data_IF_392882487068
#
_entry.id   IF_392882487068
#
_cell.length_a   1.000
_cell.length_b   1.000
_cell.length_c   1.000
_cell.angle_alpha   90.00
_cell.angle_beta   90.00
_cell.angle_gamma   90.00
#
_symmetry.space_group_name_H-M   'P 1'
#
loop_
_entity.id
_entity.type
_entity.pdbx_description
1 polymer ?
#
# COMPACT_ATOMS: atom_id res chain seq x y z
N UNK A 1 12.99 22.60 22.41
CA UNK A 1 11.81 22.35 22.18
C UNK A 1 11.36 23.36 21.15
N UNK A 2 11.75 24.56 20.46
CA UNK A 2 11.08 25.24 19.71
C UNK A 2 11.65 25.26 18.19
N UNK A 3 12.84 24.66 18.00
CA UNK A 3 13.38 24.35 16.37
C UNK A 3 12.66 22.90 15.62
N UNK A 4 12.73 22.39 16.32
CA UNK A 4 11.87 20.93 15.95
C UNK A 4 9.98 21.47 15.26
N UNK A 5 9.52 22.48 16.59
CA UNK A 5 7.85 22.58 16.22
C UNK A 5 7.97 23.38 14.98
N UNK A 6 9.12 24.31 14.77
CA UNK A 6 9.03 25.23 14.07
C UNK A 6 9.22 25.27 12.28
N UNK A 7 10.05 24.16 12.66
CA UNK A 7 10.32 23.61 11.46
C UNK A 7 9.23 22.53 10.68
N UNK A 8 8.52 21.71 11.71
CA UNK A 8 7.28 20.98 11.63
C UNK A 8 6.11 21.56 11.03
N UNK A 9 5.92 23.05 11.83
CA UNK A 9 4.69 24.36 10.93
C UNK A 9 5.32 24.84 9.96
N UNK A 10 6.26 25.12 9.55
CA UNK A 10 7.06 25.54 8.24
C UNK A 10 6.84 24.46 7.12
N UNK A 11 7.19 23.24 7.21
CA UNK A 11 7.07 21.89 6.59
C UNK A 11 5.37 21.68 5.84
N UNK A 12 4.52 21.65 7.59
CA UNK A 12 2.95 21.96 7.32
C UNK A 12 2.34 23.10 6.19
N UNK A 13 3.02 24.20 6.42
CA UNK A 13 2.67 25.19 5.63
C UNK A 13 3.08 25.04 4.37
N UNK A 14 4.39 24.77 4.10
CA UNK A 14 5.05 24.23 2.90
C UNK A 14 4.33 23.25 1.75
N UNK A 15 3.80 22.01 2.41
CA UNK A 15 2.70 21.05 1.90
C UNK A 15 1.46 21.65 1.17
N UNK A 16 1.25 22.32 2.34
CA UNK A 16 -0.41 23.00 2.56
C UNK A 16 -0.36 23.76 0.94
N UNK A 17 0.76 24.85 1.10
CA UNK A 17 0.86 25.83 -0.23
C UNK A 17 0.86 25.10 -1.37
N UNK A 18 2.85 24.36 -1.41
CA UNK A 18 2.27 23.72 -2.55
C UNK A 18 1.34 22.47 -2.69
N UNK A 19 0.31 21.94 -2.32
CA UNK A 19 -1.09 21.35 -2.08
C UNK A 19 -1.96 22.24 -3.29
N UNK A 20 -1.63 23.50 -2.73
CA UNK A 20 -2.80 24.61 -2.90
C UNK A 20 -2.36 25.30 -4.40
N UNK A 21 -0.98 25.71 -4.51
CA UNK A 21 -1.06 25.92 -5.66
C UNK A 21 -0.65 24.90 -6.95
N UNK A 22 -0.38 23.62 -6.82
CA UNK A 22 -0.32 22.40 -7.45
C UNK A 22 -2.07 22.25 -7.66
N UNK A 23 -3.10 22.23 -7.03
CA UNK A 23 -4.36 21.93 -7.12
C UNK A 23 -4.50 23.28 -8.30
N UNK A 24 -4.12 24.50 -7.83
CA UNK A 24 -4.92 25.62 -8.56
C UNK A 24 -4.14 26.03 -10.14
N UNK A 25 -2.87 25.35 -9.65
CA UNK A 25 -2.15 25.20 -11.49
C UNK A 25 -2.93 24.20 -12.22
N UNK A 26 -3.09 23.12 -11.36
CA UNK A 26 -4.07 21.74 -12.51
C UNK A 26 -5.01 22.27 -12.30
N UNK A 27 -6.36 23.04 -11.82
CA UNK A 27 -7.42 23.73 -12.39
C UNK A 27 -7.10 24.88 -13.55
N UNK A 28 -6.04 25.28 -13.36
CA UNK A 28 -6.03 26.37 -14.32
C UNK A 28 -5.42 25.76 -15.79
N UNK A 29 -4.95 25.20 -15.77
CA UNK A 29 -4.20 24.16 -16.53
C UNK A 29 -5.48 23.06 -17.56
N UNK A 30 -6.33 22.52 -16.50
CA UNK A 30 -7.79 22.40 -16.98
C UNK A 30 -8.47 22.87 -17.28
N UNK A 31 -8.78 24.10 -16.67
CA UNK A 31 -9.93 24.90 -16.98
C UNK A 31 -9.85 25.82 -18.60
N UNK A 32 -8.95 25.38 -19.21
CA UNK A 32 -8.61 26.43 -20.36
C UNK A 32 -9.40 25.59 -21.70
N UNK A 33 -9.66 24.11 -21.72
CA UNK A 33 -10.90 23.81 -22.88
C UNK A 33 -11.74 22.80 -22.53
N UNK A 34 -12.08 22.63 -20.93
CA UNK A 34 -12.85 21.50 -21.18
C UNK A 34 -13.98 22.14 -20.39
N UNK A 35 -14.56 22.95 -20.52
CA UNK A 35 -16.09 23.75 -19.28
C UNK A 35 -17.09 23.53 -20.38
N UNK A 36 -17.21 22.80 -21.76
CA UNK A 36 -18.70 23.24 -22.08
C UNK A 36 -19.62 21.80 -22.21
N UNK A 37 -20.23 21.43 -21.26
CA UNK A 37 -21.30 20.39 -21.66
C UNK A 37 -20.60 18.85 -21.56
N UNK A 38 -20.21 18.37 -20.27
CA UNK A 38 -19.78 16.93 -20.16
C UNK A 38 -20.70 16.06 -19.77
N UNK A 39 -21.42 15.11 -20.87
CA UNK A 39 -22.11 14.08 -20.25
C UNK A 39 -21.98 13.32 -19.34
N UNK A 40 -20.10 13.14 -18.63
CA UNK A 40 -19.58 12.17 -18.23
C UNK A 40 -19.58 12.70 -16.62
N UNK A 41 -20.04 13.98 -16.19
CA UNK A 41 -19.65 14.75 -15.27
C UNK A 41 -20.43 13.49 -13.72
N UNK A 42 -21.69 12.86 -14.05
CA UNK A 42 -22.23 12.02 -12.82
C UNK A 42 -21.43 10.60 -13.32
N UNK A 43 -20.89 10.15 -14.20
CA UNK A 43 -19.98 8.51 -14.35
C UNK A 43 -18.74 8.97 -13.91
N UNK A 44 -18.13 9.79 -14.00
CA UNK A 44 -16.49 10.66 -13.31
C UNK A 44 -16.57 10.56 -11.92
N UNK A 45 -17.68 11.04 -11.55
CA UNK A 45 -17.93 11.21 -9.57
C UNK A 45 -18.03 9.59 -9.12
N UNK A 46 -19.00 9.10 -9.48
CA UNK A 46 -19.34 7.70 -9.36
C UNK A 46 -18.21 6.83 -9.47
N UNK A 47 -17.16 6.84 -10.42
CA UNK A 47 -15.94 5.95 -10.59
C UNK A 47 -14.88 6.65 -9.05
N UNK A 48 -14.55 8.07 -9.70
CA UNK A 48 -13.64 9.07 -8.65
C UNK A 48 -13.89 9.03 -7.02
N UNK A 49 -15.18 8.75 -7.03
CA UNK A 49 -15.79 8.16 -5.32
C UNK A 49 -15.61 6.90 -4.54
N UNK A 50 -15.77 5.79 -5.07
CA UNK A 50 -14.99 4.51 -4.42
C UNK A 50 -13.53 4.73 -4.78
N UNK A 51 -12.97 5.39 -5.69
CA UNK A 51 -10.87 5.26 -5.96
C UNK A 51 -10.92 6.30 -4.65
N UNK A 52 -11.50 7.48 -4.34
CA UNK A 52 -10.64 8.22 -3.31
C UNK A 52 -11.27 7.55 -1.76
N UNK A 53 -12.38 7.31 -1.45
CA UNK A 53 -12.25 6.23 -0.35
C UNK A 53 -11.51 5.40 -0.08
N UNK A 54 -11.06 4.31 -1.20
CA UNK A 54 -10.14 3.66 -1.27
C UNK A 54 -8.55 4.03 -1.02
N UNK A 55 -8.58 4.95 -1.92
CA UNK A 55 -7.21 6.04 -1.63
C UNK A 55 -6.75 6.33 0.00
N UNK A 56 -7.97 7.02 0.53
CA UNK A 56 -8.14 7.56 2.00
C UNK A 56 -8.05 6.65 2.94
N UNK A 57 -8.31 5.56 3.17
CA UNK A 57 -8.71 4.08 3.71
C UNK A 57 -7.06 3.60 3.75
N UNK A 58 -6.68 3.15 2.71
CA UNK A 58 -5.30 3.00 2.50
C UNK A 58 -4.13 3.51 3.69
N UNK A 59 -4.42 5.09 3.25
CA UNK A 59 -3.46 6.09 4.18
C UNK A 59 -3.96 5.86 6.03
N UNK A 60 -5.48 5.63 6.37
CA UNK A 60 -6.05 5.49 7.31
C UNK A 60 -4.76 4.14 8.59
N UNK A 61 -5.24 2.75 7.06
CA UNK A 61 -4.43 1.25 7.57
C UNK A 61 -3.05 2.16 7.68
N UNK A 62 -2.69 3.34 6.96
CA UNK A 62 -0.94 3.06 7.50
C UNK A 62 -0.73 4.03 8.20
N UNK A 63 -1.52 4.83 8.85
CA UNK A 63 -1.28 5.73 9.94
C UNK A 63 -1.89 5.25 11.58
N UNK A 64 -2.83 4.19 11.34
CA UNK A 64 -3.36 3.88 12.36
C UNK A 64 -2.48 2.91 13.16
N UNK A 65 -1.29 2.27 12.74
CA UNK A 65 -0.56 2.02 13.64
C UNK A 65 0.13 2.81 14.49
N UNK A 66 0.93 3.88 14.00
CA UNK A 66 1.54 5.18 14.29
C UNK A 66 0.83 5.89 15.43
N UNK A 67 -0.79 5.93 14.99
CA UNK A 67 -1.45 6.75 15.99
C UNK A 67 -1.77 6.02 17.74
N UNK A 68 -1.98 4.88 17.17
CA UNK A 68 -2.55 4.05 18.03
C UNK A 68 -0.68 3.89 19.28
N UNK A 69 0.22 3.78 18.54
CA UNK A 69 1.37 3.47 19.24
C UNK A 69 1.28 4.55 20.14
N UNK A 70 1.12 5.74 19.53
CA UNK A 70 1.36 7.29 19.84
C UNK A 70 0.78 7.07 21.11
N UNK A 71 -0.75 6.52 21.37
CA UNK A 71 -1.29 6.75 22.45
C UNK A 71 -1.16 5.96 23.97
N UNK A 72 -0.39 4.36 23.07
CA UNK A 72 0.16 3.63 24.30
C UNK A 72 1.67 3.42 24.58
N UNK A 73 2.27 4.30 24.65
CA UNK A 73 3.59 4.23 24.47
C UNK A 73 4.87 5.76 24.11
N UNK A 74 5.93 5.65 24.47
CA UNK A 74 6.51 6.79 24.86
C UNK A 74 6.86 7.00 23.19
N UNK A 75 7.18 8.48 22.90
CA UNK A 75 7.39 8.96 21.58
C UNK A 75 8.63 7.77 21.06
N UNK A 76 9.71 8.01 22.11
CA UNK A 76 11.10 7.02 21.60
C UNK A 76 10.55 5.97 20.47
N UNK A 77 9.68 5.09 21.48
CA UNK A 77 9.39 4.05 20.73
C UNK A 77 8.18 3.47 19.37
N UNK A 78 7.63 5.01 19.35
CA UNK A 78 7.01 5.17 18.16
C UNK A 78 7.55 5.38 17.50
N UNK A 79 8.74 6.11 17.32
CA UNK A 79 9.57 6.99 16.38
C UNK A 79 10.50 5.57 15.86
N UNK A 80 11.03 4.69 16.50
CA UNK A 80 12.15 3.11 16.35
C UNK A 80 10.95 3.07 15.64
N UNK A 81 9.38 2.22 15.85
CA UNK A 81 8.82 1.45 14.76
C UNK A 81 8.91 2.45 13.17
N UNK A 82 8.41 3.70 13.72
CA UNK A 82 8.39 4.32 12.03
C UNK A 82 9.66 4.13 11.55
N UNK A 83 10.70 3.91 12.25
CA UNK A 83 11.67 4.21 11.13
C UNK A 83 11.98 2.42 10.73
N UNK A 84 11.39 1.85 11.53
CA UNK A 84 11.57 0.27 11.03
C UNK A 84 10.40 -0.59 9.70
N UNK A 85 9.13 0.69 10.19
CA UNK A 85 8.34 0.57 8.99
C UNK A 85 8.72 0.53 7.82
N UNK A 86 9.73 1.95 8.03
CA UNK A 86 10.28 2.83 6.56
C UNK A 86 11.27 1.64 5.96
N UNK A 87 12.40 1.02 6.60
CA UNK A 87 13.22 0.08 6.29
C UNK A 87 12.18 -1.16 5.67
N UNK A 88 11.14 -1.38 6.64
CA UNK A 88 9.98 -2.67 5.67
C UNK A 88 9.57 -2.23 4.53
N UNK A 89 9.31 -1.14 3.88
CA UNK A 89 8.38 -0.22 2.91
C UNK A 89 9.60 -0.30 1.54
N UNK A 90 10.54 -0.27 2.00
CA UNK A 90 11.83 -0.24 0.54
C UNK A 90 11.73 -1.91 0.49
N UNK A 91 11.08 -2.65 0.16
CA UNK A 91 10.61 -4.07 0.06
C UNK A 91 9.45 -3.80 -1.20
N UNK A 92 8.50 -3.13 -1.14
CA UNK A 92 7.42 -2.65 -1.93
C UNK A 92 7.64 -1.17 -3.02
N UNK A 93 9.05 -0.40 -2.20
CA UNK A 93 8.97 0.79 -3.13
C UNK A 93 9.10 0.63 -4.74
N UNK A 94 9.65 -0.35 -5.00
CA UNK A 94 9.55 -1.13 -6.84
C UNK A 94 8.18 -1.20 -7.48
N UNK A 95 7.33 -1.91 -6.31
CA UNK A 95 6.13 -2.49 -6.55
C UNK A 95 5.46 -0.79 -6.96
N UNK A 96 5.35 -0.05 -5.73
CA UNK A 96 4.77 1.38 -6.60
C UNK A 96 5.13 1.87 -7.54
N UNK A 97 6.29 1.89 -8.00
CA UNK A 97 7.12 2.38 -9.34
C UNK A 97 6.10 1.93 -10.60
N UNK A 98 6.01 0.41 -10.03
CA UNK A 98 5.39 -0.48 -11.29
C UNK A 98 4.07 0.11 -11.09
N UNK A 99 3.20 0.22 -10.02
CA UNK A 99 1.64 0.22 -10.21
C UNK A 99 1.20 1.50 -11.26
N UNK A 100 2.08 2.49 -11.36
CA UNK A 100 1.45 3.72 -12.31
C UNK A 100 1.53 3.84 -13.44
N UNK A 101 2.66 2.63 -13.68
CA UNK A 101 2.66 2.18 -15.37
C UNK A 101 1.56 1.12 -15.63
N UNK A 102 1.38 0.27 -14.45
CA UNK A 102 0.46 -1.12 -15.01
C UNK A 102 -1.09 -0.80 -14.75
N UNK A 103 -1.17 0.43 -13.80
CA UNK A 103 -2.75 1.17 -14.21
C UNK A 103 -3.44 1.17 -15.54
N UNK A 104 -2.48 2.36 -16.88
CA UNK A 104 -3.43 2.98 -17.75
C UNK A 104 -2.95 1.43 -18.38
N UNK A 105 -2.06 0.88 -18.25
CA UNK A 105 -1.79 -0.34 -18.95
C UNK A 105 -3.28 -1.76 -18.91
N UNK A 106 -3.31 -2.24 -17.62
CA UNK A 106 -4.68 -2.57 -17.31
C UNK A 106 -6.28 -1.85 -17.94
N UNK A 107 -6.16 -0.81 -18.01
CA UNK A 107 -6.99 -0.21 -18.95
C UNK A 107 -7.18 -0.26 -19.99
N UNK A 108 -6.07 -0.60 -20.59
CA UNK A 108 -6.02 -0.68 -22.05
C UNK A 108 -6.35 -1.85 -22.35
N UNK A 109 -6.10 -3.41 -21.61
CA UNK A 109 -6.44 -4.57 -22.05
C UNK A 109 -7.09 -5.06 -21.22
N UNK A 110 -8.18 -4.82 -20.20
CA UNK A 110 -9.02 -4.88 -19.34
C UNK A 110 -9.68 -6.23 -20.36
N UNK A 111 -10.56 -6.23 -21.86
CA UNK A 111 -11.36 -7.20 -22.20
C UNK A 111 -10.22 -8.23 -22.84
N UNK A 112 -9.15 -8.10 -22.77
CA UNK A 112 -8.41 -9.17 -23.33
C UNK A 112 -7.71 -9.92 -22.06
N UNK A 113 -8.80 -11.22 -21.82
CA UNK A 113 -8.42 -11.79 -20.41
C UNK A 113 -6.61 -12.40 -20.24
N UNK A 114 -6.38 -13.08 -21.67
CA UNK A 114 -5.11 -13.43 -21.79
C UNK A 114 -4.02 -12.23 -21.97
N UNK A 115 -4.45 -10.61 -22.40
CA UNK A 115 -3.39 -10.07 -22.13
C UNK A 115 -3.30 -9.57 -20.80
N UNK A 116 -4.39 -9.34 -19.77
CA UNK A 116 -4.27 -9.13 -18.58
C UNK A 116 -3.65 -10.41 -17.74
N UNK A 117 -3.76 -11.54 -18.66
CA UNK A 117 -3.43 -12.45 -17.34
C UNK A 117 -1.83 -12.46 -17.03
N UNK A 118 -1.09 -12.36 -18.74
CA UNK A 118 0.14 -12.02 -18.96
C UNK A 118 1.04 -10.91 -18.22
N UNK A 119 -0.21 -9.98 -18.14
CA UNK A 119 0.28 -8.58 -17.36
C UNK A 119 0.48 -8.44 -16.59
N UNK A 120 -0.17 -8.93 -15.37
CA UNK A 120 -0.23 -9.65 -14.26
C UNK A 120 0.77 -10.89 -13.45
N UNK A 121 0.63 -11.50 -14.80
CA UNK A 121 1.56 -12.83 -13.84
C UNK A 121 3.65 -11.76 -14.25
N UNK A 122 3.20 -11.30 -15.07
CA UNK A 122 4.56 -9.97 -15.23
C UNK A 122 5.11 -9.30 -14.47
N UNK A 123 4.35 -8.68 -14.18
CA UNK A 123 4.07 -7.96 -12.58
C UNK A 123 4.65 -8.45 -11.28
N UNK A 124 4.03 -9.54 -11.40
CA UNK A 124 4.36 -10.28 -9.71
C UNK A 124 5.29 -10.62 -10.02
N UNK A 125 6.09 -11.49 -10.99
CA UNK A 125 7.45 -11.79 -11.38
C UNK A 125 8.54 -10.34 -11.00
N UNK A 126 8.06 -9.26 -11.98
CA UNK A 126 9.27 -8.46 -11.63
C UNK A 126 8.77 -7.76 -10.33
N UNK A 127 8.16 -8.00 -9.51
CA UNK A 127 7.96 -7.70 -8.10
C UNK A 127 8.83 -8.54 -7.45
N UNK A 128 8.58 -9.68 -7.29
CA UNK A 128 9.30 -10.99 -6.81
C UNK A 128 10.71 -10.88 -7.06
N UNK A 129 10.96 -10.45 -8.43
CA UNK A 129 12.62 -9.86 -8.92
C UNK A 129 13.31 -9.04 -7.81
N UNK A 130 12.13 -7.85 -7.43
CA UNK A 130 13.02 -6.58 -7.28
C UNK A 130 13.06 -7.15 -5.67
N UNK A 131 11.57 -7.02 -5.17
CA UNK A 131 11.29 -7.30 -3.60
C UNK A 131 12.35 -8.76 -2.55
N UNK A 132 11.95 -9.93 -3.59
CA UNK A 132 13.28 -11.32 -3.26
C UNK A 132 14.12 -10.97 -2.41
N UNK A 133 15.32 -10.28 -3.33
CA UNK A 133 16.54 -9.48 -2.72
C UNK A 133 16.86 -8.64 -1.49
N UNK A 134 15.85 -7.26 -1.73
CA UNK A 134 15.24 -6.17 -0.89
C UNK A 134 15.38 -7.52 0.70
N UNK A 135 14.48 -7.82 0.30
CA UNK A 135 14.05 -9.06 1.62
C UNK A 135 14.96 -9.61 2.34
N UNK A 136 16.24 -10.45 1.54
CA UNK A 136 16.72 -11.09 1.66
C UNK A 136 17.93 -10.01 2.59
N UNK A 137 18.78 -9.26 2.17
CA UNK A 137 19.28 -7.80 2.59
C UNK A 137 18.72 -7.73 3.76
N UNK A 138 17.36 -7.48 4.24
CA UNK A 138 16.54 -7.30 5.43
C UNK A 138 16.93 -8.08 6.63
N UNK A 139 16.86 -9.33 6.07
CA UNK A 139 16.95 -10.58 6.93
C UNK A 139 18.13 -10.76 7.14
N UNK A 140 19.07 -10.46 6.62
CA UNK A 140 20.38 -10.72 6.97
C UNK A 140 21.81 -9.62 7.60
N UNK A 141 20.91 -8.15 7.61
CA UNK A 141 20.80 -6.58 7.83
C UNK A 141 20.84 -6.08 8.60
N UNK A 142 19.27 -6.55 8.90
CA UNK A 142 17.89 -5.87 9.59
C UNK A 142 18.44 -4.91 10.77
N UNK A 143 19.48 -5.79 11.58
CA UNK A 143 19.91 -4.98 12.60
C UNK A 143 20.78 -3.93 12.75
N UNK A 144 21.77 -3.76 11.43
CA UNK A 144 22.54 -3.15 10.50
C UNK A 144 21.86 -1.71 10.31
N UNK A 145 20.72 -2.17 9.24
CA UNK A 145 19.78 -1.36 8.81
C UNK A 145 19.23 0.16 9.38
N UNK A 146 18.80 -1.23 10.72
CA UNK A 146 17.82 0.42 11.83
C UNK A 146 19.14 0.95 12.73
N UNK A 147 20.33 0.39 13.06
CA UNK A 147 21.26 1.24 13.61
C UNK A 147 21.69 2.29 12.65
N UNK A 148 21.41 2.23 11.11
CA UNK A 148 21.85 3.30 10.73
C UNK A 148 21.62 4.49 11.00
N UNK A 149 20.50 4.73 11.44
CA UNK A 149 19.43 5.27 11.84
C UNK A 149 19.73 6.56 13.52
N UNK A 150 20.69 5.54 14.05
CA UNK A 150 21.68 6.36 15.11
C UNK A 150 20.75 5.77 16.70
N UNK A 151 19.92 4.50 16.44
CA UNK A 151 18.85 3.97 17.69
C UNK A 151 19.82 3.57 18.29
N UNK A 152 19.29 3.72 20.27
CA UNK A 152 20.37 3.43 21.00
C UNK A 152 20.21 1.87 20.93
N UNK A 153 19.33 0.77 20.87
CA UNK A 153 18.91 -0.26 20.79
C UNK A 153 18.25 -0.98 19.48
N UNK A 154 19.10 -1.40 18.40
CA UNK A 154 18.53 -1.61 17.40
C UNK A 154 17.88 -3.37 17.10
N UNK A 155 18.43 -3.90 18.04
CA UNK A 155 18.60 -5.58 17.77
C UNK A 155 16.52 -5.56 18.65
N UNK A 156 16.49 -4.98 19.92
CA UNK A 156 14.63 -5.21 20.28
C UNK A 156 13.77 -4.68 19.00
N UNK A 157 14.03 -3.88 17.46
CA UNK A 157 13.28 -3.51 16.76
C UNK A 157 13.20 -4.49 15.30
N UNK A 158 14.07 -5.49 15.68
CA UNK A 158 14.49 -6.50 14.47
C UNK A 158 13.76 -7.15 14.89
N UNK A 159 12.81 -7.74 15.37
CA UNK A 159 11.38 -8.71 15.35
C UNK A 159 10.60 -7.96 14.88
N UNK A 160 9.90 -6.79 14.91
CA UNK A 160 8.91 -5.79 14.37
C UNK A 160 9.51 -5.91 12.71
N UNK A 161 11.14 -5.29 12.61
CA UNK A 161 11.27 -5.40 10.99
C UNK A 161 11.12 -6.78 9.78
N UNK A 162 10.94 -7.76 10.58
CA UNK A 162 10.64 -9.13 10.49
C UNK A 162 9.33 -9.65 10.06
N UNK A 163 8.37 -9.41 10.98
CA UNK A 163 7.36 -9.51 10.95
C UNK A 163 6.66 -8.31 9.61
N UNK A 164 7.09 -7.25 9.94
CA UNK A 164 6.54 -6.12 8.57
C UNK A 164 7.10 -6.65 7.13
N UNK A 165 8.39 -6.77 7.41
CA UNK A 165 8.77 -7.35 5.82
C UNK A 165 8.26 -8.57 5.21
N UNK A 166 8.14 -9.96 5.89
CA UNK A 166 7.06 -10.82 5.33
C UNK A 166 5.83 -10.39 5.30
N UNK A 167 5.14 -9.19 5.71
CA UNK A 167 3.63 -8.73 5.14
C UNK A 167 3.95 -8.14 3.68
N UNK A 168 5.43 -6.91 3.77
CA UNK A 168 5.37 -6.87 2.48
C UNK A 168 5.83 -7.32 1.36
N UNK A 169 6.47 -8.79 1.59
CA UNK A 169 7.17 -9.51 0.40
C UNK A 169 5.76 -9.87 0.18
N UNK A 170 4.56 -10.34 0.94
CA UNK A 170 3.29 -11.04 0.78
C UNK A 170 2.96 -9.85 -0.74
N UNK A 171 2.59 -8.26 -0.01
CA UNK A 171 1.90 -7.59 -0.75
C UNK A 171 2.67 -7.33 -2.05
N UNK A 172 4.36 -7.76 -2.36
CA UNK A 172 4.99 -7.75 -3.54
C UNK A 172 4.11 -8.67 -4.44
N UNK A 173 4.31 -10.09 -4.05
CA UNK A 173 3.88 -11.46 -4.40
C UNK A 173 2.88 -11.23 -4.82
N UNK A 174 1.51 -10.90 -4.28
CA UNK A 174 0.27 -10.55 -4.98
C UNK A 174 0.07 -9.52 -6.29
N UNK A 175 0.50 -9.01 -6.39
CA UNK A 175 0.84 -8.15 -7.64
C UNK A 175 -0.17 -7.39 -7.85
N UNK A 176 -0.84 -6.79 -9.13
CA UNK A 176 -1.30 -5.67 -8.95
C UNK A 176 -2.78 -5.85 -9.04
N UNK A 177 -3.11 -6.51 -8.28
CA UNK A 177 -4.56 -6.90 -7.84
C UNK A 177 -6.02 -6.03 -7.54
N UNK A 178 -5.42 -4.91 -6.76
CA UNK A 178 -6.23 -3.59 -6.37
C UNK A 178 -6.46 -2.57 -7.70
N UNK A 179 -4.71 -2.42 -8.33
CA UNK A 179 -5.18 -1.90 -10.02
C UNK A 179 -6.45 -2.38 -10.58
N UNK A 180 -6.08 -3.83 -11.06
CA UNK A 180 -6.78 -4.57 -12.18
C UNK A 180 -8.55 -3.91 -11.02
N UNK A 181 -8.97 -4.57 -10.15
CA UNK A 181 -10.16 -4.07 -9.80
C UNK A 181 -10.68 -2.73 -9.95
N UNK A 182 -9.92 -1.56 -9.94
CA UNK A 182 -10.32 -0.13 -10.18
C UNK A 182 -9.94 -0.01 -11.43
N UNK A 183 -9.19 -0.97 -12.45
CA UNK A 183 -8.88 -0.51 -13.53
C UNK A 183 -10.36 -1.04 -14.58
N UNK A 184 -10.79 -2.03 -13.88
CA UNK A 184 -11.81 -2.83 -14.52
C UNK A 184 -13.50 -2.49 -13.78
N UNK A 185 -13.23 -1.80 -13.51
CA UNK A 185 -14.74 -1.21 -13.10
C UNK A 185 -15.53 -1.62 -12.06
N UNK A 186 -14.23 -2.61 -11.05
CA UNK A 186 -14.48 -3.03 -9.64
C UNK A 186 -14.53 -2.20 -8.53
N UNK A 187 -14.31 -0.59 -8.65
CA UNK A 187 -13.73 -0.10 -7.95
C UNK A 187 -14.64 -0.08 -6.81
N UNK A 188 -15.90 -0.31 -6.77
CA UNK A 188 -16.38 -0.31 -5.65
C UNK A 188 -15.97 -2.02 -4.74
N UNK A 189 -15.38 -2.35 -5.15
CA UNK A 189 -15.36 -3.99 -4.43
C UNK A 189 -13.68 -3.96 -4.00
N UNK A 190 -13.28 -3.21 -4.52
CA UNK A 190 -11.85 -2.49 -3.80
C UNK A 190 -12.07 -1.59 -2.61
N UNK A 191 -12.94 -0.58 -2.82
CA UNK A 191 -13.70 -0.02 -1.93
C UNK A 191 -13.88 -0.28 -0.46
N UNK A 192 -14.75 -1.17 -0.75
CA UNK A 192 -15.55 -2.09 0.20
C UNK A 192 -14.13 -3.34 0.80
N UNK A 193 -13.44 -3.65 0.10
CA UNK A 193 -12.01 -4.30 0.73
C UNK A 193 -11.34 -3.22 1.48
N UNK A 194 -10.84 -2.42 0.88
CA UNK A 194 -10.18 -1.33 1.97
C UNK A 194 -11.02 -1.32 3.24
N UNK A 195 -12.44 -0.72 3.26
CA UNK A 195 -13.36 -0.68 3.98
C UNK A 195 -13.14 -1.63 5.41
N UNK A 196 -13.28 -3.13 4.88
CA UNK A 196 -13.06 -3.92 5.89
C UNK A 196 -11.72 -3.82 6.45
N UNK A 197 -10.82 -3.95 5.41
CA UNK A 197 -9.30 -4.16 5.95
C UNK A 197 -8.95 -3.32 6.98
N UNK A 198 -9.26 -2.01 7.07
CA UNK A 198 -9.08 -0.36 7.66
C UNK A 198 -9.66 -0.91 9.10
N UNK A 199 -11.23 -1.64 9.51
CA UNK A 199 -11.74 -1.64 10.51
C UNK A 199 -11.50 -2.80 11.15
N UNK A 200 -10.45 -4.21 10.33
CA UNK A 200 -9.86 -4.96 10.56
C UNK A 200 -8.66 -4.84 11.56
N UNK A 201 -7.43 -4.16 10.41
CA UNK A 201 -6.49 -3.64 11.01
C UNK A 201 -6.64 -2.17 12.54
N UNK A 202 -7.29 -1.60 12.57
CA UNK A 202 -7.92 -0.79 13.87
C UNK A 202 -7.77 -1.82 14.91
N UNK A 203 -9.48 -2.93 15.02
CA UNK A 203 -9.38 -3.65 15.93
C UNK A 203 -8.30 -4.70 15.92
N UNK A 204 -7.43 -5.22 15.07
CA UNK A 204 -6.37 -5.97 15.39
C UNK A 204 -5.46 -5.39 16.22
N UNK A 205 -4.74 -3.86 15.73
CA UNK A 205 -4.13 -3.10 16.97
C UNK A 205 -4.61 -2.51 18.40
N UNK A 206 -5.61 -2.68 18.09
CA UNK A 206 -6.76 -2.24 19.37
C UNK A 206 -6.33 -3.26 20.78
N UNK A 207 -6.22 -5.00 19.73
CA UNK A 207 -6.55 -6.00 20.93
C UNK A 207 -5.09 -6.30 21.23
N UNK A 208 -4.09 -6.04 20.10
CA UNK A 208 -2.60 -6.56 20.31
C UNK A 208 -1.51 -5.30 20.80
N UNK A 209 -1.87 -4.40 20.40
CA UNK A 209 -0.79 -3.61 20.55
C UNK A 209 -0.83 -3.20 22.14
N UNK A 210 -2.20 -3.05 22.92
CA UNK A 210 -2.10 -3.08 25.26
C UNK A 210 -0.88 -4.29 25.17
N UNK A 211 -1.09 -5.35 24.76
CA UNK A 211 -0.31 -6.56 25.39
C UNK A 211 0.70 -6.99 24.44
N UNK A 212 1.29 -6.55 23.23
CA UNK A 212 2.26 -6.95 22.72
C UNK A 212 3.09 -6.01 22.17
N UNK A 213 2.78 -4.23 22.21
CA UNK A 213 3.44 -2.99 22.11
C UNK A 213 3.45 -2.93 20.54
N UNK A 214 4.77 -1.91 20.10
CA UNK A 214 5.16 -2.22 19.18
C UNK A 214 5.42 -3.72 18.13
N UNK A 215 5.56 -4.46 18.41
CA UNK A 215 5.31 -5.97 17.49
C UNK A 215 3.34 -6.48 17.32
N UNK A 216 3.01 -5.89 18.29
CA UNK A 216 1.53 -6.21 18.40
C UNK A 216 0.69 -5.42 16.95
N UNK A 217 1.28 -3.70 16.84
CA UNK A 217 1.43 -3.09 15.53
C UNK A 217 1.73 -3.99 14.38
N UNK A 218 2.68 -4.64 14.20
CA UNK A 218 3.78 -5.25 13.56
C UNK A 218 2.73 -6.64 13.00
N UNK A 219 2.58 -7.41 13.82
CA UNK A 219 1.44 -8.31 13.65
C UNK A 219 -0.44 -7.75 12.72
N UNK A 220 -0.57 -7.05 13.46
CA UNK A 220 -1.71 -6.04 13.12
C UNK A 220 -1.91 -6.20 11.40
N UNK A 221 -0.81 -5.08 11.09
CA UNK A 221 -0.61 -5.01 9.73
C UNK A 221 0.02 -5.81 9.11
N UNK A 222 0.63 -6.80 9.31
CA UNK A 222 1.14 -8.22 8.34
C UNK A 222 0.17 -8.96 8.18
N UNK A 223 -0.96 -9.64 9.03
CA UNK A 223 -2.17 -9.94 9.05
C UNK A 223 -3.54 -9.59 8.52
N UNK A 224 -3.54 -8.29 8.30
CA UNK A 224 -4.32 -7.59 7.01
C UNK A 224 -3.60 -7.50 5.82
N UNK A 225 -2.24 -7.46 5.94
CA UNK A 225 -2.00 -6.80 4.64
C UNK A 225 -1.99 -8.89 3.90
N UNK A 226 -1.75 -9.81 4.16
CA UNK A 226 -1.70 -10.81 3.90
C UNK A 226 -3.52 -10.80 3.49
N UNK A 227 -4.54 -10.76 4.20
CA UNK A 227 -5.65 -10.72 4.08
C UNK A 227 -6.13 -10.43 3.43
N UNK A 228 -6.61 -9.12 3.14
CA UNK A 228 -6.35 -7.80 2.03
C UNK A 228 -6.34 -8.59 0.47
N UNK A 229 -4.78 -8.76 0.39
CA UNK A 229 -4.02 -9.83 -0.83
C UNK A 229 -4.78 -10.44 -0.94
N UNK A 230 -4.83 -11.76 -0.27
CA UNK A 230 -5.93 -12.93 -0.75
C UNK A 230 -6.95 -12.54 -0.98
N UNK A 231 -8.02 -12.12 -0.22
CA UNK A 231 -9.20 -11.54 -0.96
C UNK A 231 -9.23 -10.82 -2.10
N UNK A 232 -8.70 -9.55 -2.37
CA UNK A 232 -8.35 -8.87 -3.46
C UNK A 232 -8.02 -10.41 -4.66
N UNK A 233 -7.11 -10.70 -4.53
CA UNK A 233 -6.50 -12.20 -5.09
C UNK A 233 -8.13 -13.05 -5.80
N UNK A 234 -8.44 -12.90 -5.11
CA UNK A 234 -9.41 -14.28 -4.77
C UNK A 234 -10.60 -13.48 -5.69
N UNK A 235 -10.90 -12.12 -5.59
CA UNK A 235 -11.91 -11.12 -6.89
C UNK A 235 -11.50 -11.08 -7.75
N UNK A 236 -10.12 -10.67 -7.82
CA UNK A 236 -9.92 -10.65 -9.72
C UNK A 236 -10.05 -12.52 -10.07
N UNK A 237 -9.84 -13.41 -9.56
CA UNK A 237 -10.21 -14.31 -10.53
C UNK A 237 -11.72 -15.48 -10.12
N UNK A 238 -12.13 -14.39 -9.47
CA UNK A 238 -13.54 -14.40 -9.51
C UNK A 238 -14.12 -13.51 -11.32
N UNK A 239 -13.52 -12.21 -11.30
CA UNK A 239 -14.08 -11.61 -11.90
C UNK A 239 -13.38 -11.86 -13.11
N UNK A 240 -12.21 -11.80 -13.71
CA UNK A 240 -11.49 -12.33 -14.67
C UNK A 240 -10.85 -13.69 -15.34
N UNK A 241 -10.96 -14.37 -14.27
CA UNK A 241 -10.18 -16.09 -14.43
C UNK A 241 -8.82 -15.85 -14.53
N UNK A 242 -8.41 -14.70 -13.84
CA UNK A 242 -7.05 -14.07 -13.80
C UNK A 242 -6.00 -14.26 -12.47
N UNK A 243 -5.15 -15.61 -12.53
CA UNK A 243 -4.21 -15.51 -11.53
C UNK A 243 -2.83 -15.01 -11.77
N UNK A 244 -3.05 -13.88 -10.64
CA UNK A 244 -1.94 -12.99 -10.60
C UNK A 244 -0.39 -13.18 -9.76
N UNK A 245 -0.92 -14.90 -9.42
CA UNK A 245 -0.28 -15.48 -8.19
C UNK A 245 1.19 -16.16 -9.19
N UNK A 246 2.25 -15.96 -9.42
CA UNK A 246 3.22 -16.67 -10.29
C UNK A 246 3.66 -18.38 -10.10
N UNK A 247 3.38 -18.51 -8.76
CA UNK A 247 3.55 -20.02 -8.24
C UNK A 247 2.23 -20.92 -8.51
N UNK A 248 1.12 -20.08 -8.95
CA UNK A 248 -0.33 -21.28 -8.89
C UNK A 248 -0.65 -21.18 -10.30
N UNK A 249 -0.29 -20.61 -10.75
CA UNK A 249 -0.43 -20.77 -12.54
C UNK A 249 0.55 -21.63 -13.55
N UNK A 250 1.21 -22.29 -12.78
CA UNK A 250 1.82 -23.46 -13.40
C UNK A 250 1.07 -24.42 -13.26
N UNK A 251 0.05 -24.85 -12.38
CA UNK A 251 -0.63 -25.63 -12.47
C UNK A 251 -2.41 -26.21 -13.57
N UNK A 252 -2.75 -24.69 -13.73
CA UNK A 252 -3.94 -24.17 -14.93
C UNK A 252 -3.44 -24.62 -16.29
N UNK A 253 -2.18 -24.26 -16.46
CA UNK A 253 -1.75 -25.02 -17.96
C UNK A 253 -1.29 -26.62 -18.28
N UNK A 254 -1.58 -27.53 -16.98
CA UNK A 254 -1.89 -28.77 -17.29
C UNK A 254 -2.89 -29.88 -17.51
N UNK A 255 -4.30 -28.81 -18.02
CA UNK A 255 -5.61 -29.34 -17.83
C UNK A 255 -6.67 -28.70 -19.20
N UNK A 256 -5.80 -27.77 -19.42
CA UNK A 256 -6.52 -27.46 -21.21
C UNK A 256 -5.52 -27.92 -22.16
#
# INVERSE_FOLDING_TARGET
ADTAQFALLLLLGLSALFFLVSTIYILSLSAHDVLTNLPWKGQLFRIATPMLISSSLFLVISWSDTLMLGYFLPEERVGLYRIVFKVATLITFAQFALNTVVAPMVSAIHKDHSKLHDLAHKVAQLNLITSGPIFIVILLFGTSLIGFFGVSNPAQAYPWLIVLAFGQLTNAFSGPVLNILNMTGYEKSARNTMLVVAVLNIALNALLIPSFGPLGAAYSTTLTMVGWNIWAATLVYKYHGVIAVPFLTKYSRKND
#
